data_IF_265825682646
#
_entry.id   IF_265825682646
#
_cell.length_a   1.000
_cell.length_b   1.000
_cell.length_c   1.000
_cell.angle_alpha   90.00
_cell.angle_beta   90.00
_cell.angle_gamma   90.00
#
_symmetry.space_group_name_H-M   'P 1'
#
loop_
_entity.id
_entity.type
_entity.pdbx_description
1 polymer ?
#
# COMPACT_ATOMS: atom_id res chain seq x y z
N UNK A 1 48.84 -5.39 -9.71
CA UNK A 1 47.90 -4.50 -10.32
C UNK A 1 46.79 -4.98 -9.49
N UNK A 2 45.77 -4.62 -8.66
CA UNK A 2 45.18 -2.95 -8.16
C UNK A 2 44.58 -2.70 -9.28
N UNK A 3 43.04 -2.18 -8.00
CA UNK A 3 41.64 -1.32 -8.49
C UNK A 3 40.65 -2.59 -9.28
N UNK A 4 39.70 -2.37 -8.81
CA UNK A 4 38.88 -1.34 -8.06
C UNK A 4 37.53 -2.23 -7.03
N UNK A 5 37.80 -1.94 -5.84
CA UNK A 5 36.65 -2.31 -4.76
C UNK A 5 35.85 -1.06 -5.33
N UNK A 6 34.71 -0.92 -5.47
CA UNK A 6 33.47 0.22 -5.28
C UNK A 6 32.80 0.01 -4.12
N UNK A 7 33.25 0.31 -3.02
CA UNK A 7 32.97 0.83 -1.70
C UNK A 7 31.53 1.52 -2.28
N UNK A 8 30.81 1.77 -1.15
CA UNK A 8 29.92 3.37 -0.45
C UNK A 8 28.27 3.39 -0.98
N UNK A 9 27.44 3.51 0.11
CA UNK A 9 27.96 4.42 1.22
C UNK A 9 27.63 3.85 2.20
N UNK A 10 28.65 3.87 3.13
CA UNK A 10 28.71 4.16 4.59
C UNK A 10 28.76 5.62 4.64
N UNK A 11 27.64 6.12 6.15
CA UNK A 11 27.81 7.01 6.32
C UNK A 11 29.15 7.93 6.46
N UNK A 12 29.20 8.66 5.12
CA UNK A 12 29.99 9.60 5.80
C UNK A 12 29.32 10.58 6.82
N UNK A 13 30.50 10.51 8.07
CA UNK A 13 30.04 11.19 9.37
C UNK A 13 31.07 10.09 10.47
N UNK A 14 31.74 10.69 10.89
CA UNK A 14 32.72 10.00 12.08
C UNK A 14 31.48 9.34 12.90
N UNK A 15 31.94 7.81 13.06
CA UNK A 15 31.58 7.78 14.40
C UNK A 15 31.50 7.95 15.78
N UNK A 16 30.51 9.23 16.18
CA UNK A 16 30.62 9.66 17.06
C UNK A 16 30.46 8.23 18.29
N UNK A 17 31.29 7.88 19.25
CA UNK A 17 31.67 7.00 20.20
C UNK A 17 30.87 7.88 21.43
N UNK A 18 29.27 7.40 21.22
CA UNK A 18 28.70 7.53 22.76
C UNK A 18 29.17 6.68 23.66
N UNK A 19 29.79 7.67 24.63
CA UNK A 19 29.73 7.31 26.10
C UNK A 19 28.73 6.47 26.81
N UNK A 20 29.48 5.97 27.84
CA UNK A 20 28.29 5.49 28.70
C UNK A 20 27.66 6.43 29.23
N UNK A 21 27.89 7.08 29.86
CA UNK A 21 26.87 8.73 30.22
C UNK A 21 25.54 9.17 29.42
N UNK A 22 26.32 9.36 28.29
CA UNK A 22 25.20 9.73 26.91
C UNK A 22 23.73 8.68 26.81
N UNK A 23 24.62 7.40 26.18
CA UNK A 23 23.55 6.18 26.64
C UNK A 23 22.85 6.05 27.85
N UNK A 24 22.74 6.08 29.12
CA UNK A 24 22.53 6.15 30.34
C UNK A 24 21.13 7.08 30.58
N UNK A 25 22.05 8.87 30.18
CA UNK A 25 21.11 9.45 29.72
C UNK A 25 19.41 8.91 28.74
N UNK A 26 19.95 8.66 27.61
CA UNK A 26 18.80 8.23 26.23
C UNK A 26 18.04 7.45 27.02
N UNK A 27 18.90 6.60 27.36
CA UNK A 27 17.90 5.34 28.50
C UNK A 27 17.14 5.93 29.45
N UNK A 28 17.26 6.92 30.31
CA UNK A 28 16.22 7.39 31.22
C UNK A 28 15.18 8.24 30.64
N UNK A 29 15.59 8.66 29.46
CA UNK A 29 15.00 10.18 28.88
C UNK A 29 13.84 9.11 28.35
N UNK A 30 14.05 8.11 28.00
CA UNK A 30 12.81 7.41 27.14
C UNK A 30 12.36 6.52 27.91
N UNK A 31 13.02 5.76 29.20
CA UNK A 31 12.26 4.88 30.08
C UNK A 31 10.97 6.09 31.04
N UNK A 32 11.12 7.06 30.89
CA UNK A 32 10.61 8.66 31.72
C UNK A 32 9.54 8.76 30.43
N UNK A 33 9.94 9.08 29.27
CA UNK A 33 8.59 9.19 28.29
C UNK A 33 7.50 7.89 27.87
N UNK A 34 7.98 7.06 28.43
CA UNK A 34 7.07 5.79 28.49
C UNK A 34 6.19 5.99 29.18
N UNK A 35 6.73 5.96 30.73
CA UNK A 35 5.95 5.56 31.96
C UNK A 35 5.35 7.36 32.43
N UNK A 36 5.89 8.39 32.00
CA UNK A 36 5.42 9.40 32.46
C UNK A 36 5.02 10.66 31.25
N UNK A 37 4.35 10.03 30.18
CA UNK A 37 4.05 10.51 28.69
C UNK A 37 3.79 12.45 29.27
N UNK A 38 4.80 13.14 28.05
CA UNK A 38 4.10 14.15 28.01
C UNK A 38 3.66 14.77 26.80
N UNK A 39 2.45 16.02 26.48
CA UNK A 39 2.29 16.28 25.26
C UNK A 39 1.42 15.25 24.83
N UNK A 40 1.62 15.00 23.28
CA UNK A 40 1.47 13.92 22.36
C UNK A 40 1.46 12.58 22.17
N UNK A 41 2.73 11.94 23.21
CA UNK A 41 3.45 11.33 23.09
C UNK A 41 2.79 9.98 23.65
N UNK A 42 2.15 8.57 22.70
CA UNK A 42 1.96 7.64 23.01
C UNK A 42 2.74 6.98 24.53
N UNK A 43 2.29 6.90 25.68
CA UNK A 43 3.48 6.24 26.78
C UNK A 43 2.54 4.86 27.13
N UNK A 44 3.53 3.95 27.95
CA UNK A 44 3.35 2.74 28.06
C UNK A 44 2.00 2.10 27.97
N UNK A 45 0.74 3.07 29.15
CA UNK A 45 -0.54 2.78 29.72
C UNK A 45 -1.62 3.08 28.06
N UNK A 46 -1.29 4.21 27.73
CA UNK A 46 -1.87 4.48 26.01
C UNK A 46 -1.64 3.56 25.42
N UNK A 47 -0.70 3.01 24.69
CA UNK A 47 -0.12 1.75 24.13
C UNK A 47 -1.03 0.36 24.54
N UNK A 48 -1.37 0.41 26.41
CA UNK A 48 -1.74 -1.43 26.35
C UNK A 48 -3.33 -0.73 26.31
N UNK A 49 -3.84 -0.05 26.73
CA UNK A 49 -5.68 0.24 26.28
C UNK A 49 -5.68 0.35 24.97
N UNK A 50 -4.85 0.51 24.04
CA UNK A 50 -4.92 0.75 22.49
C UNK A 50 -4.89 -0.67 22.19
N UNK A 51 -4.06 -1.49 22.49
CA UNK A 51 -3.53 -2.97 22.31
C UNK A 51 -5.13 -3.75 22.47
N UNK A 52 -5.10 -3.87 23.89
CA UNK A 52 -6.41 -4.59 24.67
C UNK A 52 -7.28 -4.66 23.95
N UNK A 53 -7.89 -3.13 23.49
CA UNK A 53 -9.20 -2.54 22.33
C UNK A 53 -9.15 -3.54 21.18
N UNK A 54 -7.99 -3.72 20.51
CA UNK A 54 -7.73 -3.62 19.17
C UNK A 54 -7.99 -5.55 19.44
N UNK A 55 -7.42 -6.38 20.30
CA UNK A 55 -7.34 -7.35 20.76
C UNK A 55 -9.04 -8.31 21.01
N UNK A 56 -9.36 -7.08 22.00
CA UNK A 56 -10.95 -7.47 22.40
C UNK A 56 -11.91 -7.27 20.92
N UNK A 57 -11.44 -6.61 19.51
CA UNK A 57 -12.43 -6.22 18.92
C UNK A 57 -12.23 -7.76 17.89
N UNK A 58 -10.54 -7.45 17.83
CA UNK A 58 -10.72 -9.15 16.91
C UNK A 58 -11.19 -10.34 17.84
N UNK A 59 -11.21 -10.63 19.23
CA UNK A 59 -11.95 -11.82 19.37
C UNK A 59 -13.36 -11.69 19.41
N UNK A 60 -13.96 -10.26 19.32
CA UNK A 60 -15.63 -10.57 19.21
C UNK A 60 -15.98 -11.33 17.80
N UNK A 61 -15.04 -10.49 16.72
CA UNK A 61 -15.27 -10.81 15.35
C UNK A 61 -14.83 -11.92 14.80
N UNK A 62 -13.74 -12.47 15.67
CA UNK A 62 -13.32 -14.31 15.46
C UNK A 62 -14.48 -15.17 16.17
N UNK A 63 -14.96 -14.89 16.91
CA UNK A 63 -16.77 -15.61 17.17
C UNK A 63 -17.07 -16.28 15.92
N UNK A 64 -17.00 -15.83 15.07
CA UNK A 64 -17.61 -16.38 13.54
C UNK A 64 -16.68 -17.38 13.36
N UNK A 65 -15.84 -17.55 14.03
CA UNK A 65 -15.10 -18.71 13.29
C UNK A 65 -14.25 -19.64 14.41
N UNK A 66 -15.30 -19.58 15.43
CA UNK A 66 -15.11 -20.81 16.55
C UNK A 66 -14.13 -20.66 17.34
N UNK A 67 -14.39 -21.68 18.79
CA UNK A 67 -13.98 -21.46 20.20
C UNK A 67 -12.43 -21.63 19.96
N UNK A 68 -12.29 -22.08 19.36
CA UNK A 68 -10.62 -22.31 18.95
C UNK A 68 -9.53 -20.83 19.23
N UNK A 69 -10.40 -19.91 17.93
CA UNK A 69 -9.87 -18.54 17.32
C UNK A 69 -10.07 -17.81 18.56
N UNK A 70 -11.36 -17.58 19.44
CA UNK A 70 -12.05 -17.07 20.59
C UNK A 70 -10.64 -16.93 21.56
N UNK A 71 -10.96 -18.59 22.23
CA UNK A 71 -9.69 -18.84 23.20
C UNK A 71 -8.26 -18.40 22.77
N UNK A 72 -7.51 -18.33 21.66
CA UNK A 72 -6.19 -17.80 21.42
C UNK A 72 -5.94 -16.57 20.98
N UNK A 73 -7.18 -15.47 20.78
CA UNK A 73 -7.16 -14.02 21.03
C UNK A 73 -6.76 -13.82 22.59
N UNK A 74 -8.20 -14.36 23.24
CA UNK A 74 -7.98 -14.34 24.97
C UNK A 74 -6.61 -14.46 25.17
N UNK A 75 -5.78 -15.59 25.29
CA UNK A 75 -4.82 -15.40 25.27
C UNK A 75 -3.78 -14.58 24.36
N UNK A 76 -4.28 -14.32 24.11
CA UNK A 76 -2.99 -13.16 23.36
C UNK A 76 -3.42 -11.59 24.55
N UNK A 77 -4.07 -11.77 24.95
CA UNK A 77 -5.07 -10.66 26.05
C UNK A 77 -4.08 -10.64 26.84
N UNK A 78 -4.35 -12.07 28.02
CA UNK A 78 -3.99 -12.02 28.77
C UNK A 78 -1.82 -11.99 29.01
N UNK A 79 -1.45 -12.74 27.46
CA UNK A 79 -0.18 -12.80 27.28
C UNK A 79 0.33 -11.06 27.45
N UNK A 80 -0.31 -9.66 26.55
CA UNK A 80 -0.14 -8.63 26.80
C UNK A 80 0.12 -8.04 28.01
N UNK A 81 -0.67 -8.09 28.66
CA UNK A 81 -1.41 -7.43 29.89
C UNK A 81 -0.24 -8.14 30.72
N UNK A 82 0.28 -9.18 31.06
CA UNK A 82 1.40 -9.95 31.78
C UNK A 82 2.52 -9.05 31.34
N UNK A 83 3.09 -8.74 29.76
CA UNK A 83 4.15 -8.32 29.08
C UNK A 83 4.04 -6.72 29.52
N UNK A 84 2.71 -6.14 29.55
CA UNK A 84 3.07 -4.51 30.14
C UNK A 84 3.39 -4.33 31.46
N UNK A 85 2.73 -5.03 32.28
CA UNK A 85 3.27 -5.36 33.65
C UNK A 85 4.71 -5.69 34.12
N UNK A 86 5.00 -6.78 33.62
CA UNK A 86 6.66 -7.17 33.57
C UNK A 86 7.40 -5.84 33.22
N UNK A 87 7.02 -4.81 32.11
CA UNK A 87 7.59 -4.43 31.29
C UNK A 87 7.75 -2.79 32.21
N UNK A 88 6.89 -2.50 32.56
CA UNK A 88 6.73 -1.11 33.88
C UNK A 88 7.49 -1.90 34.88
N UNK A 89 7.21 -2.72 35.89
CA UNK A 89 7.80 -3.10 36.89
C UNK A 89 9.76 -3.04 36.57
N UNK A 90 10.12 -3.32 35.46
CA UNK A 90 11.50 -3.39 34.82
C UNK A 90 12.11 -1.87 34.57
N UNK A 91 10.78 -0.96 33.41
CA UNK A 91 10.97 0.08 33.87
C UNK A 91 11.64 0.75 35.14
N UNK A 92 10.19 1.08 35.87
CA UNK A 92 10.29 1.73 37.13
C UNK A 92 11.61 1.21 38.04
N UNK A 93 12.23 0.25 37.86
CA UNK A 93 13.47 -0.60 38.89
C UNK A 93 14.48 -0.23 38.31
N UNK A 94 14.63 0.54 37.11
CA UNK A 94 15.86 0.35 36.30
C UNK A 94 16.00 2.15 36.40
N UNK A 95 14.80 2.91 36.28
CA UNK A 95 14.61 3.93 36.42
C UNK A 95 15.16 4.75 38.12
N UNK A 96 15.03 3.75 38.63
CA UNK A 96 15.19 3.83 40.23
C UNK A 96 16.57 3.98 40.43
N UNK A 97 17.28 2.92 39.89
CA UNK A 97 18.50 2.64 40.02
C UNK A 97 19.12 2.57 38.82
N UNK A 98 18.84 4.02 38.47
CA UNK A 98 19.63 3.87 37.27
C UNK A 98 21.47 4.41 37.01
N UNK A 99 21.72 5.18 38.05
CA UNK A 99 23.20 5.30 37.92
C UNK A 99 24.12 3.55 38.25
N UNK A 100 23.12 2.47 39.05
CA UNK A 100 23.44 1.32 39.26
C UNK A 100 23.99 0.51 37.75
N UNK A 101 23.09 0.54 36.77
CA UNK A 101 22.98 0.06 35.82
C UNK A 101 24.29 -0.06 35.13
N UNK A 102 24.67 -1.90 34.68
CA UNK A 102 25.71 -1.89 33.94
C UNK A 102 25.41 -1.43 32.79
N UNK A 103 26.03 -0.73 31.39
CA UNK A 103 26.09 -0.81 30.37
C UNK A 103 26.95 -1.06 29.33
N UNK A 104 26.48 -2.54 28.56
CA UNK A 104 27.86 -2.55 27.75
C UNK A 104 27.65 -2.40 26.12
N UNK A 105 27.91 -1.77 25.65
CA UNK A 105 28.19 -1.94 24.38
C UNK A 105 28.51 -3.55 23.54
N UNK A 106 27.22 -3.51 22.72
CA UNK A 106 27.14 -4.98 22.50
C UNK A 106 27.15 -5.08 20.94
N UNK A 107 27.11 -4.30 20.37
CA UNK A 107 27.25 -3.58 18.73
C UNK A 107 27.42 -2.38 18.25
N UNK A 108 27.92 -2.03 16.83
CA UNK A 108 27.88 -0.75 16.24
C UNK A 108 27.02 0.26 16.70
N UNK A 109 25.63 0.08 17.25
CA UNK A 109 24.47 0.66 17.34
C UNK A 109 24.10 0.10 18.60
N UNK A 110 24.47 -1.03 19.64
CA UNK A 110 23.62 -1.40 20.43
C UNK A 110 24.12 -1.51 21.63
N UNK A 111 23.66 -1.32 22.66
CA UNK A 111 24.00 -1.03 23.88
C UNK A 111 22.85 -2.30 24.88
N UNK A 112 23.62 -2.81 25.71
CA UNK A 112 22.85 -3.59 27.32
C UNK A 112 23.03 -2.94 28.15
N UNK A 113 21.83 -2.51 28.88
CA UNK A 113 21.79 -2.38 30.54
C UNK A 113 21.07 -3.51 31.18
N UNK A 114 22.01 -3.42 31.98
CA UNK A 114 20.95 -4.71 33.01
C UNK A 114 21.75 -4.29 34.70
N UNK A 115 20.94 -4.32 35.55
CA UNK A 115 20.97 -4.45 37.08
C UNK A 115 21.50 -5.89 37.35
N UNK A 116 22.57 -5.52 38.40
CA UNK A 116 23.07 -7.20 38.96
C UNK A 116 21.92 -8.24 39.42
N UNK A 117 21.65 -8.97 39.35
CA UNK A 117 20.74 -9.84 39.70
C UNK A 117 19.31 -9.96 39.40
N UNK A 118 19.19 -8.96 38.74
CA UNK A 118 17.78 -8.55 38.06
C UNK A 118 17.70 -9.76 36.68
N UNK A 119 16.12 -10.11 36.90
CA UNK A 119 15.91 -11.07 35.95
C UNK A 119 15.58 -10.52 34.12
N UNK A 120 15.62 -9.37 34.28
CA UNK A 120 15.20 -8.50 32.93
C UNK A 120 16.18 -7.94 32.64
N UNK A 121 15.85 -7.28 31.05
CA UNK A 121 17.16 -6.60 30.53
C UNK A 121 16.91 -5.55 29.30
N UNK A 122 17.43 -4.37 29.62
CA UNK A 122 17.14 -2.95 28.30
C UNK A 122 18.71 -3.75 27.37
N UNK A 123 17.84 -3.03 26.31
CA UNK A 123 18.68 -3.05 25.49
C UNK A 123 18.49 -1.50 24.71
N UNK A 124 19.82 -0.31 24.61
CA UNK A 124 19.38 0.76 23.63
C UNK A 124 19.89 0.28 22.46
N UNK A 125 19.50 1.05 21.90
CA UNK A 125 19.77 0.93 20.25
C UNK A 125 19.73 1.94 19.63
N UNK A 126 21.02 2.65 18.55
CA UNK A 126 20.55 3.70 17.43
C UNK A 126 20.23 2.63 16.25
N UNK A 127 18.74 3.38 15.76
CA UNK A 127 18.34 3.28 14.40
C UNK A 127 19.20 3.30 13.25
N UNK A 128 18.95 2.86 12.42
CA UNK A 128 20.02 3.17 10.65
C UNK A 128 18.87 4.64 10.61
N UNK A 129 17.87 5.29 11.23
CA UNK A 129 16.94 6.64 10.67
C UNK A 129 18.15 7.61 11.63
N UNK A 130 18.85 6.95 12.70
CA UNK A 130 19.34 8.30 13.65
C UNK A 130 18.78 8.63 15.00
N UNK A 131 17.56 7.45 15.03
CA UNK A 131 16.23 7.65 16.39
C UNK A 131 17.02 6.50 17.33
N UNK A 132 16.76 6.93 18.57
CA UNK A 132 17.17 5.73 19.76
C UNK A 132 15.83 5.20 20.10
N UNK A 133 15.96 3.97 20.67
CA UNK A 133 15.10 2.74 21.13
C UNK A 133 15.48 2.34 22.07
N UNK A 134 14.66 2.16 23.44
CA UNK A 134 15.09 1.15 24.66
C UNK A 134 13.95 -0.31 24.16
N UNK A 135 14.51 -0.87 23.84
CA UNK A 135 13.70 -2.67 24.19
C UNK A 135 13.70 -3.39 25.73
N UNK A 136 12.47 -2.92 26.36
CA UNK A 136 12.52 -4.17 27.35
C UNK A 136 12.47 -5.54 27.05
N UNK A 137 12.73 -6.47 27.09
CA UNK A 137 13.22 -7.77 26.60
C UNK A 137 12.56 -8.68 27.68
N UNK A 138 11.76 -9.73 27.24
CA UNK A 138 10.38 -10.56 28.08
C UNK A 138 10.79 -12.04 27.47
N UNK A 139 10.33 -11.82 25.83
CA UNK A 139 10.28 -13.09 25.82
C UNK A 139 8.97 -13.89 26.45
N UNK A 140 7.92 -13.89 26.52
CA UNK A 140 6.74 -14.68 27.34
C UNK A 140 6.15 -15.17 26.35
N UNK A 141 5.68 -16.58 26.90
CA UNK A 141 5.19 -17.53 26.29
C UNK A 141 3.71 -17.08 26.50
N UNK A 142 2.77 -17.05 25.33
CA UNK A 142 1.57 -16.66 25.65
C UNK A 142 0.63 -17.78 24.99
N UNK A 143 1.10 -18.63 23.64
CA UNK A 143 0.28 -19.91 23.35
C UNK A 143 0.66 -20.48 22.69
N UNK A 144 0.76 -21.95 22.46
CA UNK A 144 1.00 -23.08 22.23
C UNK A 144 -0.19 -23.55 21.44
N UNK A 145 -0.55 -23.29 20.13
CA UNK A 145 -1.83 -24.17 19.84
C UNK A 145 -2.00 -24.98 18.19
N UNK A 146 -2.89 -25.01 17.90
CA UNK A 146 -2.75 -25.60 16.27
C UNK A 146 -4.40 -25.34 16.26
N UNK A 147 -4.63 -24.08 14.73
CA UNK A 147 -5.70 -24.05 14.92
C UNK A 147 -6.57 -24.38 13.65
N UNK A 148 -7.94 -24.95 13.46
CA UNK A 148 -8.27 -25.49 12.48
C UNK A 148 -8.64 -24.49 11.44
N UNK A 149 -8.46 -25.07 10.01
CA UNK A 149 -8.59 -24.85 8.67
C UNK A 149 -9.66 -24.04 8.47
N UNK A 150 -9.83 -22.20 9.14
CA UNK A 150 -11.10 -21.60 8.78
C UNK A 150 -11.24 -21.29 7.12
N UNK A 151 -9.99 -21.00 6.74
CA UNK A 151 -9.96 -19.95 5.56
C UNK A 151 -10.16 -21.01 3.95
N UNK A 152 -10.13 -22.35 3.95
CA UNK A 152 -10.87 -23.46 3.31
C UNK A 152 -10.11 -22.92 1.74
N UNK A 153 -9.39 -22.30 1.64
CA UNK A 153 -8.81 -21.89 0.34
C UNK A 153 -8.15 -23.20 -0.53
N UNK A 154 -8.18 -23.47 -1.50
CA UNK A 154 -7.91 -24.54 -1.91
C UNK A 154 -5.89 -24.24 -2.06
N UNK A 155 -5.22 -25.79 -1.80
CA UNK A 155 -3.78 -25.84 -1.81
C UNK A 155 -2.79 -24.81 -2.00
N UNK A 156 -3.25 -24.59 -3.37
CA UNK A 156 -2.32 -24.05 -4.04
C UNK A 156 -2.32 -22.25 -4.02
N UNK A 157 -3.58 -21.91 -3.74
CA UNK A 157 -3.71 -20.52 -3.34
C UNK A 157 -3.72 -20.71 -2.18
N UNK A 158 -3.62 -21.22 -1.27
CA UNK A 158 -3.37 -21.34 0.39
C UNK A 158 -1.24 -20.94 0.12
N UNK A 159 -0.76 -21.54 -0.47
CA UNK A 159 0.76 -21.31 -0.78
C UNK A 159 0.90 -19.93 -1.11
N UNK A 160 0.36 -19.23 -2.52
CA UNK A 160 0.29 -18.16 -2.89
C UNK A 160 0.25 -17.32 -1.73
N UNK A 161 -0.98 -17.42 -0.75
CA UNK A 161 -0.81 -16.64 0.32
C UNK A 161 -0.15 -16.55 0.96
N UNK A 162 0.56 -17.81 1.79
CA UNK A 162 1.62 -17.86 2.84
C UNK A 162 2.43 -17.61 1.98
N UNK A 163 3.20 -17.46 0.80
CA UNK A 163 4.56 -16.40 0.23
C UNK A 163 4.05 -15.18 -0.16
N UNK A 164 2.76 -14.83 -0.30
CA UNK A 164 2.59 -12.92 0.40
C UNK A 164 3.01 -12.48 1.34
N UNK A 165 2.42 -13.44 2.39
CA UNK A 165 2.83 -13.12 3.97
C UNK A 165 5.11 -12.64 4.15
N UNK A 166 5.49 -14.03 3.45
CA UNK A 166 7.05 -14.20 3.48
C UNK A 166 7.23 -13.25 2.78
N UNK A 167 7.02 -12.73 1.71
CA UNK A 167 7.66 -11.89 0.88
C UNK A 167 7.16 -10.61 1.29
N UNK A 168 6.10 -10.18 2.18
CA UNK A 168 5.72 -9.17 2.79
C UNK A 168 6.68 -8.25 4.04
N UNK A 169 7.02 -8.93 4.69
CA UNK A 169 7.95 -8.16 5.43
C UNK A 169 9.81 -8.80 5.72
N UNK A 170 10.79 -7.77 6.38
CA UNK A 170 11.66 -8.30 6.63
C UNK A 170 12.01 -9.00 7.76
N UNK A 171 10.52 -9.20 8.65
CA UNK A 171 10.68 -9.46 9.65
C UNK A 171 10.41 -11.03 9.68
N UNK A 172 10.26 -11.62 8.94
CA UNK A 172 9.44 -12.86 8.59
C UNK A 172 11.24 -13.62 7.84
N UNK A 173 11.59 -14.36 8.60
CA UNK A 173 12.40 -15.46 8.06
C UNK A 173 12.19 -17.03 8.31
N UNK A 174 12.30 -17.92 7.67
CA UNK A 174 11.93 -18.99 6.36
C UNK A 174 12.77 -20.21 6.42
N UNK A 175 13.03 -20.90 6.77
CA UNK A 175 14.14 -22.76 6.25
C UNK A 175 12.88 -23.60 6.32
N UNK A 176 13.80 -24.57 5.68
CA UNK A 176 13.28 -26.07 5.85
C UNK A 176 12.43 -26.51 7.24
N UNK A 177 12.07 -26.00 7.65
CA UNK A 177 11.31 -26.57 9.12
C UNK A 177 10.40 -26.00 10.06
N UNK A 178 10.71 -24.61 9.90
CA UNK A 178 9.81 -23.50 10.53
C UNK A 178 9.66 -21.73 9.34
N UNK A 179 9.04 -21.58 10.15
CA UNK A 179 8.25 -20.28 9.42
C UNK A 179 8.42 -19.35 11.22
N UNK A 180 9.03 -18.06 11.10
CA UNK A 180 9.09 -17.30 12.18
C UNK A 180 8.86 -15.69 11.77
N UNK A 181 7.79 -15.00 12.56
CA UNK A 181 7.75 -13.45 12.00
C UNK A 181 7.38 -12.56 13.76
N UNK A 182 7.96 -11.62 13.09
CA UNK A 182 8.27 -10.45 14.77
C UNK A 182 7.48 -9.37 13.75
N UNK A 183 6.50 -9.26 14.99
CA UNK A 183 5.49 -7.60 14.43
C UNK A 183 4.99 -7.11 15.59
N UNK A 184 5.04 -5.95 15.43
CA UNK A 184 3.82 -5.06 16.15
C UNK A 184 2.94 -4.71 16.01
N UNK A 185 1.81 -5.32 15.04
CA UNK A 185 0.53 -4.93 14.85
C UNK A 185 0.02 -6.65 15.48
N UNK A 186 -0.86 -6.15 16.06
CA UNK A 186 -2.31 -7.01 16.88
C UNK A 186 -2.74 -8.60 16.17
N UNK A 187 -3.29 -7.18 14.52
CA UNK A 187 -3.96 -8.06 13.74
C UNK A 187 -2.92 -9.11 13.21
N UNK A 188 -1.73 -8.86 12.53
CA UNK A 188 -0.75 -9.20 12.02
C UNK A 188 -0.53 -11.17 12.79
N UNK A 189 -0.45 -10.66 14.42
CA UNK A 189 -0.06 -12.18 15.45
C UNK A 189 -1.44 -12.40 14.84
N UNK A 190 -2.77 -11.99 15.47
CA UNK A 190 -4.02 -12.56 15.11
C UNK A 190 -4.10 -13.56 13.67
N UNK A 191 -3.69 -12.97 13.00
CA UNK A 191 -4.23 -13.35 11.93
C UNK A 191 -3.20 -14.93 11.06
N UNK A 192 -1.79 -13.87 11.39
CA UNK A 192 -0.68 -15.25 10.93
C UNK A 192 -1.20 -16.76 11.07
N UNK A 193 -1.51 -17.22 12.08
CA UNK A 193 -1.87 -18.46 12.38
C UNK A 193 -3.04 -19.26 11.85
N UNK A 194 -3.79 -18.69 11.33
CA UNK A 194 -4.57 -18.78 10.21
C UNK A 194 -4.38 -19.34 8.49
N UNK A 195 -3.01 -18.95 8.40
CA UNK A 195 -2.59 -19.26 7.26
C UNK A 195 -1.75 -20.75 7.36
N UNK A 196 -1.86 -21.06 8.29
CA UNK A 196 -0.71 -22.26 8.83
C UNK A 196 -1.95 -23.47 9.17
N UNK A 197 -2.73 -23.09 8.95
CA UNK A 197 -3.93 -24.66 8.92
C UNK A 197 -3.14 -25.89 9.88
N UNK A 198 -3.74 -26.45 10.88
CA UNK A 198 -3.25 -27.96 11.56
C UNK A 198 -1.51 -28.10 11.94
N UNK A 199 -1.24 -26.52 12.14
CA UNK A 199 0.13 -26.52 12.08
C UNK A 199 0.40 -26.10 14.02
N UNK A 200 1.61 -26.55 14.26
CA UNK A 200 2.17 -26.18 15.42
C UNK A 200 2.46 -24.88 15.41
N UNK A 201 2.18 -23.99 16.34
CA UNK A 201 2.50 -22.26 16.62
C UNK A 201 2.59 -22.15 17.55
N UNK A 202 3.52 -21.34 18.11
CA UNK A 202 3.53 -20.64 19.28
C UNK A 202 3.90 -19.52 18.90
N UNK A 203 3.43 -18.32 20.13
CA UNK A 203 3.64 -17.30 20.23
C UNK A 203 3.86 -16.67 21.36
N UNK A 204 4.50 -15.67 21.25
CA UNK A 204 5.12 -15.17 21.98
C UNK A 204 5.40 -13.36 22.21
N UNK A 205 5.43 -12.86 23.55
CA UNK A 205 5.55 -11.25 23.92
C UNK A 205 7.31 -11.12 23.73
N UNK A 206 7.65 -10.72 22.83
CA UNK A 206 9.11 -10.96 22.65
C UNK A 206 9.85 -9.77 23.33
N UNK A 207 9.50 -8.49 23.10
CA UNK A 207 9.47 -6.97 23.74
C UNK A 207 8.81 -6.20 23.89
N UNK A 208 8.58 -4.94 24.69
CA UNK A 208 8.07 -4.19 24.90
C UNK A 208 8.95 -2.39 24.19
N UNK A 209 9.00 -2.06 22.98
CA UNK A 209 9.79 -1.02 22.63
C UNK A 209 9.65 0.31 22.74
N UNK A 210 10.42 1.04 23.56
CA UNK A 210 9.98 2.61 23.14
C UNK A 210 11.11 3.10 22.33
N UNK A 211 10.25 4.18 21.63
CA UNK A 211 10.95 4.34 20.26
C UNK A 211 10.34 5.94 20.92
N UNK A 212 11.34 7.28 20.47
CA UNK A 212 11.31 8.62 20.64
C UNK A 212 9.62 9.13 20.22
N UNK A 213 8.70 8.75 19.54
CA UNK A 213 7.97 9.17 19.14
C UNK A 213 6.66 8.22 19.58
N UNK A 214 6.68 6.76 20.00
CA UNK A 214 5.54 6.08 20.47
C UNK A 214 6.16 4.49 21.40
N UNK A 215 5.58 3.86 22.25
CA UNK A 215 5.62 2.76 22.96
C UNK A 215 4.74 1.89 21.70
N UNK A 216 5.75 0.70 21.90
CA UNK A 216 5.01 -0.38 20.63
C UNK A 216 5.22 -1.54 21.18
N UNK A 217 4.52 -2.66 21.66
CA UNK A 217 4.62 -4.18 21.98
C UNK A 217 5.28 -4.81 20.55
N UNK A 218 5.81 -5.80 20.75
CA UNK A 218 6.52 -6.46 19.79
C UNK A 218 6.25 -8.27 19.97
N UNK A 219 5.53 -8.84 19.17
CA UNK A 219 5.01 -10.41 18.93
C UNK A 219 6.25 -10.93 18.49
N UNK A 220 6.14 -12.08 18.78
CA UNK A 220 7.24 -13.48 17.70
C UNK A 220 6.41 -14.73 17.69
N UNK A 221 6.09 -15.22 16.17
CA UNK A 221 5.27 -16.22 15.84
C UNK A 221 6.00 -17.07 15.38
N UNK A 222 6.16 -18.22 16.00
CA UNK A 222 7.08 -19.53 15.16
C UNK A 222 6.26 -20.59 15.02
N UNK A 223 5.74 -20.80 13.23
CA UNK A 223 5.37 -21.98 12.68
C UNK A 223 6.33 -23.19 12.64
N UNK A 224 5.81 -24.32 13.35
CA UNK A 224 6.61 -25.65 13.14
C UNK A 224 6.33 -26.39 11.95
N UNK A 225 7.09 -27.46 11.39
CA UNK A 225 6.62 -28.80 10.79
C UNK A 225 6.14 -28.16 9.17
N UNK A 226 6.58 -26.84 8.58
CA UNK A 226 6.60 -26.44 7.64
C UNK A 226 8.04 -27.73 6.51
N UNK A 227 6.88 -28.42 5.90
CA UNK A 227 7.22 -29.45 4.97
C UNK A 227 7.35 -28.65 3.38
N UNK A 228 8.39 -28.64 2.77
CA UNK A 228 8.40 -28.24 1.86
C UNK A 228 8.13 -26.73 1.60
N UNK A 229 8.78 -26.10 2.20
CA UNK A 229 9.08 -24.22 2.49
C UNK A 229 9.45 -24.15 0.90
N UNK A 230 8.47 -23.27 0.06
CA UNK A 230 9.52 -22.49 -1.39
C UNK A 230 10.87 -22.45 -0.83
N UNK A 231 11.12 -22.23 -1.74
CA UNK A 231 12.85 -21.65 -2.36
C UNK A 231 12.81 -20.32 -1.98
N UNK A 232 11.53 -19.84 -2.55
CA UNK A 232 11.62 -18.11 -2.77
C UNK A 232 11.10 -17.78 -0.89
N UNK A 233 11.03 -18.40 -0.03
CA UNK A 233 11.07 -17.92 1.32
C UNK A 233 12.54 -17.67 1.85
N UNK A 234 13.38 -18.26 1.55
CA UNK A 234 15.15 -18.35 1.94
C UNK A 234 15.40 -17.61 0.96
N UNK A 235 14.76 -16.90 -0.04
CA UNK A 235 15.80 -15.68 -0.89
C UNK A 235 15.97 -14.34 -0.20
N UNK A 236 17.25 -13.96 -0.26
CA UNK A 236 17.59 -12.61 0.26
C UNK A 236 16.93 -11.58 -0.45
N UNK A 237 16.86 -10.80 0.33
CA UNK A 237 15.89 -9.11 0.38
C UNK A 237 15.69 -8.54 -0.68
N UNK A 238 17.14 -8.82 -1.28
CA UNK A 238 16.98 -7.78 -2.62
C UNK A 238 16.20 -8.41 -3.75
N UNK A 239 16.29 -10.09 -3.49
CA UNK A 239 15.70 -10.52 -4.48
C UNK A 239 14.27 -10.58 -4.49
N UNK A 240 13.97 -10.63 -3.49
CA UNK A 240 12.26 -10.10 -2.54
C UNK A 240 11.75 -9.30 -3.22
N UNK A 241 12.76 -8.12 -3.47
CA UNK A 241 12.46 -6.89 -3.68
C UNK A 241 12.51 -6.64 -5.14
N UNK A 242 13.09 -7.30 -6.10
CA UNK A 242 12.72 -7.43 -7.39
C UNK A 242 11.61 -8.26 -7.93
N UNK A 243 11.40 -9.54 -7.03
CA UNK A 243 9.93 -9.97 -7.38
C UNK A 243 8.65 -9.47 -6.86
N UNK A 244 8.60 -8.64 -5.99
CA UNK A 244 7.70 -7.36 -5.56
C UNK A 244 7.43 -6.48 -6.72
N UNK A 245 8.54 -5.77 -7.24
CA UNK A 245 8.26 -4.59 -8.19
C UNK A 245 7.98 -5.66 -9.47
N UNK A 246 8.28 -6.88 -9.82
CA UNK A 246 7.32 -7.60 -10.85
C UNK A 246 5.94 -7.42 -10.54
N UNK A 247 5.61 -8.16 -9.68
CA UNK A 247 4.40 -8.12 -9.40
C UNK A 247 3.45 -6.83 -9.47
N UNK A 248 4.21 -5.60 -9.21
CA UNK A 248 3.48 -4.29 -8.96
C UNK A 248 3.29 -3.98 -10.49
N UNK A 249 4.84 -4.52 -11.37
CA UNK A 249 4.62 -4.42 -12.48
C UNK A 249 3.52 -4.71 -13.40
N UNK A 250 3.28 -5.93 -13.12
CA UNK A 250 2.25 -6.94 -13.88
C UNK A 250 1.06 -6.70 -13.94
N UNK A 251 1.05 -5.78 -12.75
CA UNK A 251 -0.44 -5.54 -12.07
C UNK A 251 -0.78 -4.03 -13.30
N UNK A 252 0.25 -3.31 -12.45
CA UNK A 252 0.23 -1.80 -13.70
C UNK A 252 -0.47 -2.09 -15.21
N UNK A 253 0.54 -3.04 -15.98
CA UNK A 253 0.24 -3.54 -16.94
C UNK A 253 -0.73 -4.20 -17.56
N UNK A 254 -1.93 -4.38 -16.57
CA UNK A 254 -3.08 -5.05 -16.48
C UNK A 254 -3.04 -6.69 -16.70
N UNK A 255 -2.08 -7.45 -16.24
CA UNK A 255 -1.89 -9.09 -16.04
C UNK A 255 -2.21 -8.84 -14.54
N UNK A 256 -3.59 -8.89 -14.10
CA UNK A 256 -3.76 -9.51 -13.20
C UNK A 256 -4.77 -10.71 -13.13
N UNK A 257 -4.25 -11.70 -11.89
CA UNK A 257 -4.98 -12.95 -12.33
C UNK A 257 -4.58 -13.60 -10.70
N UNK A 258 -5.22 -14.58 -9.90
CA UNK A 258 -5.80 -14.67 -8.68
C UNK A 258 -4.52 -14.86 -8.09
N UNK A 259 -3.32 -15.61 -8.15
CA UNK A 259 -1.89 -15.37 -7.56
C UNK A 259 -1.79 -14.43 -7.86
N UNK A 260 -1.48 -13.06 -8.36
CA UNK A 260 -1.01 -12.10 -8.40
C UNK A 260 -1.44 -11.07 -7.62
N UNK A 261 -2.76 -11.20 -7.77
CA UNK A 261 -3.55 -10.49 -6.30
C UNK A 261 -3.48 -10.69 -4.92
N UNK A 262 -3.46 -12.26 -5.16
CA UNK A 262 -3.08 -13.17 -3.54
C UNK A 262 -1.93 -12.53 -3.21
N UNK A 263 -0.46 -12.39 -3.42
CA UNK A 263 0.51 -11.78 -3.60
C UNK A 263 0.59 -10.36 -3.26
N UNK A 264 -0.42 -9.54 -3.86
CA UNK A 264 -0.41 -8.07 -3.64
C UNK A 264 -1.24 -8.11 -2.62
N UNK A 265 -2.11 -8.80 -2.37
CA UNK A 265 -3.18 -8.89 -1.31
C UNK A 265 -2.08 -8.81 0.11
N UNK A 266 -1.24 -9.80 0.53
CA UNK A 266 -0.24 -10.08 1.87
C UNK A 266 0.78 -9.84 1.39
N UNK A 267 1.06 -9.23 0.68
CA UNK A 267 2.22 -8.40 0.68
C UNK A 267 2.61 -7.09 1.48
N UNK A 268 2.93 -7.38 3.16
CA UNK A 268 3.20 -6.61 3.97
C UNK A 268 4.60 -6.13 3.84
N UNK A 269 5.18 -5.32 2.94
CA UNK A 269 5.89 -4.63 2.45
C UNK A 269 6.13 -3.18 2.99
N UNK A 270 6.27 -3.42 4.14
CA UNK A 270 5.94 -2.56 4.36
C UNK A 270 5.21 -1.48 5.04
N UNK A 271 4.59 -1.08 5.87
CA UNK A 271 3.53 0.15 6.09
C UNK A 271 3.49 1.42 5.35
N UNK A 272 3.03 1.13 3.99
CA UNK A 272 2.35 1.92 3.39
C UNK A 272 1.28 2.82 3.83
N UNK A 273 1.59 4.32 3.64
CA UNK A 273 -0.22 5.09 3.51
C UNK A 273 -0.73 4.25 2.51
N UNK A 274 -1.52 3.55 3.84
CA UNK A 274 -3.25 3.05 2.98
C UNK A 274 -3.82 4.48 3.05
N UNK A 275 -4.25 4.64 1.82
CA UNK A 275 -4.81 5.86 2.11
C UNK A 275 -6.47 5.49 2.79
N UNK A 276 -6.51 6.24 3.70
CA UNK A 276 -7.74 5.91 4.65
C UNK A 276 -8.99 5.83 3.64
N UNK A 277 -10.09 5.49 4.88
CA UNK A 277 -11.30 5.32 3.88
C UNK A 277 -12.34 6.55 3.23
N UNK A 278 -11.45 7.75 3.14
CA UNK A 278 -11.84 8.51 2.78
C UNK A 278 -10.67 9.48 1.99
N UNK A 279 -9.75 8.28 1.21
CA UNK A 279 -8.78 8.85 0.71
C UNK A 279 -9.22 9.01 -1.23
N UNK A 280 -9.42 9.91 -1.59
CA UNK A 280 -9.91 10.23 -2.96
C UNK A 280 -8.92 9.18 -4.36
N UNK A 281 -7.75 8.53 -3.63
CA UNK A 281 -6.84 7.79 -4.28
C UNK A 281 -7.00 6.04 -4.47
N UNK A 282 -7.67 5.58 -5.18
CA UNK A 282 -8.09 4.37 -5.01
C UNK A 282 -6.77 3.63 -5.29
N UNK A 283 -5.15 3.66 -4.77
CA UNK A 283 -4.47 2.93 -5.59
C UNK A 283 -4.29 2.24 -3.73
N UNK A 284 -3.51 0.96 -4.22
CA UNK A 284 -2.68 -0.08 -3.36
C UNK A 284 -1.17 0.47 -3.43
N UNK A 285 -0.42 0.94 -2.51
CA UNK A 285 0.68 1.46 -2.20
C UNK A 285 1.80 0.87 -1.50
N UNK A 286 2.71 0.11 -1.87
CA UNK A 286 3.73 -0.35 -0.98
C UNK A 286 4.85 -0.09 -0.79
N UNK A 287 5.72 -0.06 -0.14
CA UNK A 287 6.99 0.41 0.42
C UNK A 287 8.41 -0.69 0.26
N UNK A 288 8.96 -0.81 -1.28
CA UNK A 288 9.53 -1.54 -1.62
C UNK A 288 10.91 -0.70 -1.22
N UNK A 289 11.77 -1.16 -0.32
CA UNK A 289 12.89 -0.67 -0.18
C UNK A 289 13.01 0.84 0.65
N UNK A 290 13.28 1.89 -0.30
CA UNK A 290 13.68 3.11 0.63
C UNK A 290 12.50 3.62 -0.20
N UNK A 291 11.33 2.95 -1.34
CA UNK A 291 10.85 4.24 -2.67
C UNK A 291 9.51 3.25 -2.32
N UNK A 292 8.36 4.59 -2.85
CA UNK A 292 6.85 3.89 -2.46
C UNK A 292 6.70 3.49 -3.66
N UNK A 293 5.81 2.35 -4.14
CA UNK A 293 5.18 2.18 -5.33
C UNK A 293 4.02 1.53 -5.45
N UNK A 294 3.34 2.29 -6.43
CA UNK A 294 1.52 1.79 -6.40
C UNK A 294 1.13 0.90 -7.20
N UNK A 295 -0.15 0.31 -7.03
CA UNK A 295 -0.48 -0.42 -7.81
C UNK A 295 -1.70 0.73 -8.45
N UNK A 296 -1.96 1.34 -9.87
CA UNK A 296 -2.72 1.88 -10.33
C UNK A 296 -3.97 1.70 -10.02
N UNK A 297 -4.94 2.92 -9.75
CA UNK A 297 -6.70 2.68 -10.02
C UNK A 297 -7.19 1.18 -10.13
N UNK A 298 -6.87 0.98 -11.98
CA UNK A 298 -7.52 0.22 -12.77
C UNK A 298 -7.26 -1.30 -11.84
N UNK A 299 -5.69 -1.46 -11.35
CA UNK A 299 -4.79 -2.63 -11.24
C UNK A 299 -5.71 -2.97 -9.74
N UNK A 300 -5.53 -1.75 -9.40
CA UNK A 300 -6.29 -2.00 -7.46
C UNK A 300 -7.50 -2.52 -7.70
N UNK A 301 -8.43 -2.30 -8.07
CA UNK A 301 -9.80 -2.45 -8.26
C UNK A 301 -10.25 -3.80 -9.13
N UNK A 302 -9.24 -4.28 -9.99
CA UNK A 302 -9.33 -5.76 -10.66
C UNK A 302 -8.54 -6.28 -9.64
N UNK A 303 -8.08 -6.20 -8.99
CA UNK A 303 -7.44 -7.36 -7.47
C UNK A 303 -7.90 -7.30 -6.87
N UNK A 304 -8.91 -6.00 -5.99
CA UNK A 304 -10.07 -6.21 -5.01
C UNK A 304 -11.20 -7.61 -5.88
N UNK A 305 -11.64 -6.91 -7.00
CA UNK A 305 -13.07 -7.83 -7.48
C UNK A 305 -12.53 -9.16 -7.74
N UNK A 306 -11.21 -9.88 -8.05
CA UNK A 306 -10.94 -11.03 -7.99
C UNK A 306 -10.92 -11.17 -6.73
N UNK A 307 -10.17 -10.89 -5.50
CA UNK A 307 -10.16 -11.37 -4.61
C UNK A 307 -11.40 -11.90 -4.04
N UNK A 308 -12.57 -10.40 -4.19
CA UNK A 308 -13.98 -10.82 -3.53
C UNK A 308 -14.46 -12.00 -4.09
N UNK A 309 -14.19 -12.16 -5.62
CA UNK A 309 -15.30 -13.71 -6.34
C UNK A 309 -14.66 -15.07 -6.25
N UNK A 310 -13.19 -14.71 -6.02
CA UNK A 310 -12.22 -16.51 -5.83
C UNK A 310 -12.06 -16.63 -4.78
N UNK A 311 -11.96 -15.66 -3.31
CA UNK A 311 -10.90 -16.27 -2.23
C UNK A 311 -12.09 -14.97 -1.10
N UNK A 312 -13.64 -14.40 -1.31
CA UNK A 312 -13.65 -13.99 -0.58
C UNK A 312 -13.95 -14.48 1.30
N UNK A 313 -13.41 -15.73 1.66
CA UNK A 313 -13.29 -15.77 2.92
C UNK A 313 -12.01 -15.74 2.98
N UNK A 314 -11.26 -15.22 2.75
CA UNK A 314 -9.57 -15.09 3.43
C UNK A 314 -10.02 -13.55 3.69
N UNK A 315 -10.49 -12.55 2.69
CA UNK A 315 -10.84 -11.20 2.73
C UNK A 315 -12.24 -11.23 4.10
N UNK A 316 -12.33 -11.85 4.12
CA UNK A 316 -13.39 -11.83 5.76
C UNK A 316 -12.50 -12.05 6.60
N UNK A 317 -11.99 -12.77 6.54
CA UNK A 317 -10.88 -13.75 7.63
C UNK A 317 -10.07 -12.66 8.20
N UNK A 318 -9.28 -11.81 6.76
CA UNK A 318 -8.31 -10.51 7.30
C UNK A 318 -8.98 -9.67 7.71
N UNK A 319 -10.46 -9.11 7.30
CA UNK A 319 -11.39 -8.20 7.98
C UNK A 319 -11.41 -7.88 9.26
N UNK A 320 -12.00 -9.18 9.59
CA UNK A 320 -12.05 -9.85 10.82
C UNK A 320 -11.48 -9.57 11.70
N UNK A 321 -9.93 -9.70 11.52
CA UNK A 321 -8.65 -9.63 12.23
C UNK A 321 -8.84 -7.65 12.65
N UNK A 322 -9.34 -6.98 11.98
CA UNK A 322 -8.85 -5.35 11.91
C UNK A 322 -7.96 -5.40 10.53
N UNK A 323 -7.68 -6.04 9.88
CA UNK A 323 -6.89 -5.27 8.73
C UNK A 323 -7.28 -4.00 7.77
N UNK A 324 -6.50 -2.96 8.32
CA UNK A 324 -6.98 -2.14 7.11
C UNK A 324 -6.81 -2.51 5.48
N UNK A 325 -5.97 -2.76 5.16
CA UNK A 325 -5.54 -3.56 3.75
C UNK A 325 -6.75 -4.28 3.07
N UNK A 326 -7.16 -5.27 3.84
CA UNK A 326 -8.40 -5.94 3.58
C UNK A 326 -10.16 -5.28 3.84
N UNK A 327 -9.79 -4.09 4.24
CA UNK A 327 -11.06 -3.55 4.62
C UNK A 327 -11.30 -2.40 3.30
N UNK A 328 -9.94 -2.43 2.91
CA UNK A 328 -9.77 -1.26 1.45
C UNK A 328 -9.90 -2.05 0.95
N UNK A 329 -9.34 -3.04 0.32
CA UNK A 329 -10.05 -3.92 -0.77
C UNK A 329 -11.07 -4.24 -1.10
N UNK A 330 -11.78 -4.13 0.62
CA UNK A 330 -13.58 -4.69 0.29
C UNK A 330 -13.85 -3.59 -0.31
N UNK A 331 -13.80 -2.04 0.37
CA UNK A 331 -14.35 -0.62 -0.41
C UNK A 331 -13.98 -1.15 -1.85
N UNK A 332 -12.46 -1.05 -2.22
CA UNK A 332 -12.49 -1.17 -3.77
C UNK A 332 -13.31 -2.17 -4.66
N UNK A 333 -13.36 -3.32 -4.15
CA UNK A 333 -14.54 -4.29 -4.77
C UNK A 333 -15.92 -3.38 -5.02
N UNK A 334 -16.10 -2.70 -4.24
CA UNK A 334 -17.44 -2.17 -4.47
C UNK A 334 -17.61 -0.94 -5.09
N UNK A 335 -16.61 -0.55 -5.70
CA UNK A 335 -16.37 1.23 -6.19
C UNK A 335 -16.44 0.02 -7.79
N UNK A 336 -17.80 0.34 -8.65
CA UNK A 336 -17.33 0.53 -9.43
C UNK A 336 -16.35 0.98 -9.97
N UNK A 337 -15.56 0.66 -10.90
CA UNK A 337 -14.62 0.95 -11.75
C UNK A 337 -15.69 1.94 -12.30
N UNK A 338 -14.60 3.43 -11.88
CA UNK A 338 -14.93 4.53 -12.66
C UNK A 338 -14.31 4.06 -13.72
N UNK A 339 -14.95 3.88 -14.75
CA UNK A 339 -14.24 2.97 -16.01
C UNK A 339 -13.59 4.02 -16.24
N UNK A 340 -12.23 3.93 -16.30
CA UNK A 340 -11.37 4.47 -17.08
C UNK A 340 -11.84 5.28 -18.01
N UNK A 341 -11.87 6.92 -17.55
CA UNK A 341 -12.88 8.09 -18.40
C UNK A 341 -11.81 8.51 -19.10
N UNK A 342 -11.21 8.04 -20.22
CA UNK A 342 -10.12 7.16 -20.52
C UNK A 342 -10.40 5.65 -21.14
N UNK A 343 -11.39 5.54 -21.98
CA UNK A 343 -11.78 5.46 -23.22
C UNK A 343 -10.87 6.28 -24.01
N UNK A 344 -9.86 6.47 -23.99
CA UNK A 344 -9.05 7.24 -24.84
C UNK A 344 -9.21 7.02 -26.61
N UNK A 345 -10.51 7.63 -26.72
CA UNK A 345 -10.93 7.90 -27.96
C UNK A 345 -10.21 8.81 -28.40
N UNK A 346 -9.27 8.72 -28.71
CA UNK A 346 -8.10 9.78 -29.73
C UNK A 346 -8.64 10.34 -30.76
N UNK A 347 -8.48 11.71 -30.68
CA UNK A 347 -8.41 12.02 -32.40
C UNK A 347 -7.44 12.06 -32.62
N UNK A 348 -6.78 10.91 -33.66
CA UNK A 348 -5.37 11.09 -34.31
C UNK A 348 -5.59 12.15 -35.53
N UNK A 349 -4.25 13.24 -35.31
CA UNK A 349 -4.38 14.14 -36.41
C UNK A 349 -2.98 14.55 -36.07
N UNK A 350 -2.33 14.09 -37.65
CA UNK A 350 -0.64 14.28 -38.34
C UNK A 350 0.07 13.17 -37.15
N UNK A 351 -0.34 11.92 -36.85
CA UNK A 351 -0.21 10.93 -36.12
C UNK A 351 0.36 10.95 -34.34
N UNK A 352 -0.60 12.03 -34.13
CA UNK A 352 -0.31 12.30 -32.79
C UNK A 352 -1.81 12.24 -32.39
N UNK A 353 -2.09 11.06 -31.12
CA UNK A 353 -3.33 10.94 -30.63
C UNK A 353 -3.68 12.03 -29.50
N UNK A 354 -4.62 12.82 -29.63
CA UNK A 354 -5.21 13.72 -29.07
C UNK A 354 -6.63 13.21 -27.91
N UNK A 355 -6.58 13.32 -26.58
CA UNK A 355 -7.30 13.00 -25.98
C UNK A 355 -8.64 13.36 -25.79
N UNK A 356 -9.79 13.03 -26.42
CA UNK A 356 -11.02 13.95 -26.42
C UNK A 356 -11.66 13.59 -24.93
N UNK A 357 -12.27 14.84 -24.57
CA UNK A 357 -12.93 14.75 -23.24
C UNK A 357 -14.20 15.79 -23.16
N UNK A 358 -15.23 15.59 -22.58
CA UNK A 358 -15.92 16.31 -22.06
C UNK A 358 -15.68 17.64 -21.28
N UNK A 359 -15.71 18.94 -21.91
CA UNK A 359 -15.23 20.44 -20.30
C UNK A 359 -16.44 21.02 -20.79
N UNK A 360 -16.50 21.78 -19.67
CA UNK A 360 -17.84 21.98 -19.28
C UNK A 360 -18.32 22.47 -17.67
N UNK A 361 -19.22 23.12 -17.20
CA UNK A 361 -19.56 23.42 -16.15
C UNK A 361 -21.21 22.24 -15.89
N UNK A 362 -21.60 21.95 -14.71
CA UNK A 362 -23.11 20.81 -14.42
C UNK A 362 -24.51 21.45 -15.60
N UNK A 363 -24.35 22.79 -16.07
CA UNK A 363 -25.46 23.13 -16.57
C UNK A 363 -25.13 23.03 -18.79
N UNK A 364 -23.66 22.99 -18.77
CA UNK A 364 -23.45 22.92 -19.96
C UNK A 364 -21.88 22.45 -20.39
N UNK A 365 -22.05 21.49 -21.24
CA UNK A 365 -20.79 20.72 -21.48
C UNK A 365 -20.48 20.72 -22.76
N UNK A 366 -19.20 20.80 -23.47
CA UNK A 366 -19.15 20.78 -24.65
C UNK A 366 -17.70 19.72 -25.15
N UNK A 367 -17.17 19.81 -26.00
CA UNK A 367 -16.16 18.72 -26.64
C UNK A 367 -14.85 19.26 -27.05
N UNK A 368 -13.49 18.80 -26.45
CA UNK A 368 -12.28 19.04 -26.75
C UNK A 368 -11.43 18.32 -26.75
N UNK A 369 -10.39 18.49 -27.58
CA UNK A 369 -9.53 17.54 -27.47
C UNK A 369 -8.15 17.76 -27.25
N UNK A 370 -7.34 17.45 -26.02
CA UNK A 370 -6.03 17.51 -25.63
C UNK A 370 -4.94 16.44 -25.86
N UNK A 371 -3.23 16.69 -26.01
CA UNK A 371 -2.41 16.38 -25.92
C UNK A 371 -1.31 16.78 -24.93
N UNK A 372 -0.80 16.04 -23.94
CA UNK A 372 -0.11 16.60 -22.98
C UNK A 372 1.69 16.55 -23.03
N UNK A 373 2.14 17.49 -23.14
CA UNK A 373 3.71 18.28 -23.25
C UNK A 373 4.34 17.45 -21.63
N UNK A 374 4.81 16.23 -21.87
CA UNK A 374 6.23 15.44 -21.21
C UNK A 374 7.62 15.40 -21.72
N UNK A 375 8.47 15.47 -20.80
CA UNK A 375 9.88 14.84 -21.01
C UNK A 375 9.93 13.62 -22.21
N UNK A 376 8.96 12.92 -22.40
CA UNK A 376 8.91 11.66 -23.24
C UNK A 376 8.01 12.13 -24.43
N UNK A 377 7.78 13.01 -24.62
CA UNK A 377 7.05 13.24 -26.06
C UNK A 377 7.65 14.89 -26.74
N UNK A 378 8.54 15.45 -26.10
CA UNK A 378 8.55 17.05 -26.46
C UNK A 378 8.75 17.15 -27.47
N UNK A 379 9.88 16.01 -28.31
CA UNK A 379 10.65 16.07 -29.38
C UNK A 379 9.44 15.79 -29.95
N UNK A 380 8.47 14.70 -30.28
CA UNK A 380 7.57 14.38 -31.36
C UNK A 380 6.27 15.80 -31.43
N UNK A 381 6.37 16.24 -29.95
CA UNK A 381 5.16 17.70 -30.15
C UNK A 381 5.32 18.67 -30.83
N UNK A 382 7.04 18.93 -30.57
CA UNK A 382 7.35 20.12 -31.20
C UNK A 382 7.44 20.96 -32.37
N UNK A 383 6.57 20.33 -33.36
CA UNK A 383 6.36 20.96 -34.57
C UNK A 383 5.00 20.39 -35.15
N UNK A 384 4.02 20.07 -34.00
CA UNK A 384 2.84 19.37 -33.91
C UNK A 384 1.96 20.45 -34.49
N UNK A 385 2.01 21.50 -33.61
CA UNK A 385 0.94 22.87 -33.76
C UNK A 385 0.39 22.80 -35.75
N UNK A 386 2.04 23.05 -36.55
CA UNK A 386 2.18 23.58 -37.71
C UNK A 386 1.94 22.17 -38.51
N UNK A 387 2.33 21.27 -38.42
CA UNK A 387 1.46 19.65 -38.54
C UNK A 387 -0.24 19.52 -38.92
N UNK A 388 -0.67 19.94 -37.40
CA UNK A 388 -2.00 19.61 -37.28
C UNK A 388 -2.80 21.25 -38.16
N UNK A 389 -2.25 22.19 -38.00
CA UNK A 389 -2.89 22.97 -39.58
C UNK A 389 -2.65 22.91 -40.72
N UNK A 390 -1.92 22.07 -41.22
CA UNK A 390 -2.23 21.49 -42.32
C UNK A 390 -3.18 20.13 -42.84
N UNK A 391 -3.22 19.77 -41.66
CA UNK A 391 -4.94 18.86 -41.77
C UNK A 391 -5.42 19.59 -41.52
N UNK A 392 -5.56 20.82 -41.08
CA UNK A 392 -6.68 21.57 -40.93
C UNK A 392 -7.63 21.75 -39.49
N UNK A 393 -7.05 20.82 -38.71
CA UNK A 393 -7.08 21.11 -37.07
C UNK A 393 -6.01 22.29 -36.36
N UNK A 394 -6.44 23.71 -36.02
CA UNK A 394 -6.00 24.52 -35.42
C UNK A 394 -5.87 23.88 -33.42
N UNK A 395 -4.93 23.57 -33.28
CA UNK A 395 -4.52 23.55 -31.68
C UNK A 395 -3.98 25.06 -31.12
N UNK A 396 -4.10 25.25 -29.76
CA UNK A 396 -3.64 26.26 -28.93
C UNK A 396 -2.50 25.39 -28.05
N UNK A 397 -1.23 26.33 -27.73
CA UNK A 397 -0.78 25.75 -26.48
C UNK A 397 -1.21 26.44 -25.03
N UNK A 398 -1.33 25.87 -24.38
CA UNK A 398 -2.07 26.05 -22.97
C UNK A 398 -1.06 25.42 -21.71
N UNK A 399 -0.96 26.37 -20.70
CA UNK A 399 -0.52 26.53 -19.23
C UNK A 399 -1.37 25.67 -18.54
N UNK A 400 -1.39 24.01 -18.31
CA UNK A 400 -2.59 23.54 -16.71
C UNK A 400 -1.69 24.22 -15.64
N UNK A 401 -0.40 23.93 -15.39
CA UNK A 401 0.51 23.90 -13.85
C UNK A 401 1.63 24.46 -14.28
N UNK A 402 2.24 24.23 -13.16
CA UNK A 402 3.11 25.76 -12.91
C UNK A 402 4.35 25.17 -13.79
N UNK A 403 4.47 24.23 -14.17
CA UNK A 403 5.55 22.91 -15.24
C UNK A 403 5.17 22.31 -16.25
N UNK A 404 3.32 22.27 -16.53
CA UNK A 404 2.88 21.84 -17.07
C UNK A 404 1.63 22.41 -18.97
N UNK A 405 2.65 21.78 -19.64
CA UNK A 405 1.44 22.77 -20.61
C UNK A 405 0.95 21.27 -21.88
N UNK A 406 -0.01 21.85 -22.66
CA UNK A 406 -0.41 21.01 -23.35
C UNK A 406 -1.17 21.28 -24.75
N UNK A 407 -0.87 21.02 -25.88
CA UNK A 407 -1.94 21.58 -26.94
C UNK A 407 -3.35 21.08 -26.67
N UNK A 408 -4.05 21.99 -26.94
CA UNK A 408 -5.87 21.98 -26.79
C UNK A 408 -6.58 22.65 -28.02
N UNK A 409 -7.80 21.75 -28.64
CA UNK A 409 -8.45 22.06 -29.35
C UNK A 409 -9.90 22.25 -29.03
N UNK A 410 -10.59 23.14 -28.88
CA UNK A 410 -12.05 23.07 -28.48
C UNK A 410 -13.43 22.62 -29.95
N UNK A 411 -14.47 22.75 -29.26
CA UNK A 411 -15.41 22.35 -30.32
C UNK A 411 -15.38 22.90 -31.37
N UNK A 412 -15.00 24.21 -31.42
CA UNK A 412 -15.52 24.78 -33.06
C UNK A 412 -14.01 24.50 -33.79
N UNK A 413 -12.95 24.41 -33.32
CA UNK A 413 -11.67 23.66 -33.91
C UNK A 413 -12.05 22.40 -34.48
N UNK A 414 -12.54 21.90 -33.61
CA UNK A 414 -12.78 19.70 -33.72
C UNK A 414 -13.85 19.73 -34.96
N UNK A 415 -14.84 20.89 -34.70
CA UNK A 415 -16.07 20.70 -36.11
C UNK A 415 -15.31 21.39 -37.21
N UNK A 416 -14.73 21.95 -37.14
CA UNK A 416 -13.74 22.86 -38.56
C UNK A 416 -13.04 21.91 -39.27
N UNK A 417 -12.33 20.94 -38.43
CA UNK A 417 -11.27 20.09 -38.47
C UNK A 417 -12.20 18.90 -39.66
N UNK A 418 -13.81 18.37 -38.67
CA UNK A 418 -14.40 17.39 -38.99
C UNK A 418 -15.12 17.86 -40.45
N UNK A 419 -15.55 19.16 -40.66
CA UNK A 419 -15.85 19.42 -42.12
C UNK A 419 -15.02 19.72 -42.77
N UNK A 420 -13.60 19.03 -42.98
CA UNK A 420 -12.38 18.87 -43.84
C UNK A 420 -13.01 17.29 -44.19
N UNK A 421 -12.77 16.79 -42.89
CA UNK A 421 -12.78 15.30 -42.87
C UNK A 421 -13.92 14.76 -42.21
N UNK A 422 -14.93 14.05 -42.75
CA UNK A 422 -15.94 13.93 -41.91
C UNK A 422 -16.43 12.46 -41.56
N UNK A 423 -15.21 11.61 -41.50
CA UNK A 423 -14.97 10.49 -40.85
C UNK A 423 -15.13 10.82 -39.51
N UNK A 424 -13.99 12.24 -39.19
CA UNK A 424 -13.84 12.14 -37.98
C UNK A 424 -14.61 12.25 -36.72
N UNK A 425 -15.96 13.09 -37.84
CA UNK A 425 -17.06 12.98 -36.70
C UNK A 425 -17.62 11.28 -35.98
N UNK A 426 -17.27 10.75 -36.54
CA UNK A 426 -17.55 9.09 -36.21
C UNK A 426 -16.79 9.00 -34.68
N UNK A 427 -15.78 9.32 -34.68
CA UNK A 427 -14.96 9.26 -33.53
C UNK A 427 -15.09 10.28 -32.36
N UNK A 428 -15.86 11.77 -32.84
CA UNK A 428 -16.55 12.49 -32.05
C UNK A 428 -18.04 11.68 -31.29
N UNK A 429 -18.50 11.36 -31.96
CA UNK A 429 -20.15 10.94 -31.74
C UNK A 429 -20.12 9.56 -31.21
N UNK A 430 -19.46 8.84 -31.45
CA UNK A 430 -19.38 7.22 -30.65
C UNK A 430 -18.20 7.40 -29.22
N UNK A 431 -17.71 9.07 -29.11
CA UNK A 431 -17.09 9.08 -27.68
C UNK A 431 -18.51 9.73 -26.77
N UNK A 432 -19.13 10.75 -27.55
CA UNK A 432 -20.13 11.45 -26.87
C UNK A 432 -21.58 10.50 -26.45
N UNK A 433 -21.46 9.61 -27.25
CA UNK A 433 -22.67 8.62 -26.83
C UNK A 433 -22.09 7.93 -25.97
N UNK A 434 -21.08 7.37 -26.35
CA UNK A 434 -20.19 6.37 -25.02
C UNK A 434 -20.85 6.77 -22.93
N UNK A 435 -19.93 8.24 -23.46
CA UNK A 435 -20.22 9.48 -22.47
C UNK A 435 -21.51 9.07 -21.68
N UNK A 436 -22.40 9.62 -22.65
CA UNK A 436 -23.79 9.64 -22.56
C UNK A 436 -24.30 8.41 -22.25
N UNK A 437 -24.22 7.16 -22.45
CA UNK A 437 -24.71 5.88 -22.27
C UNK A 437 -24.14 5.82 -21.05
N UNK A 438 -23.37 6.31 -20.44
CA UNK A 438 -22.53 5.73 -19.40
C UNK A 438 -22.70 6.65 -17.95
N UNK A 439 -23.80 7.67 -18.58
CA UNK A 439 -24.08 8.67 -17.75
C UNK A 439 -25.26 8.42 -16.98
N UNK A 440 -25.33 8.91 -15.42
CA UNK A 440 -26.43 8.74 -14.52
C UNK A 440 -27.81 9.25 -15.15
N UNK A 441 -28.93 8.51 -15.23
CA UNK A 441 -30.11 9.24 -15.70
C UNK A 441 -30.57 10.29 -15.14
N UNK A 442 -30.35 10.68 -13.93
CA UNK A 442 -30.70 11.86 -13.19
C UNK A 442 -29.89 12.89 -13.34
N UNK A 443 -28.28 12.64 -13.62
CA UNK A 443 -26.95 13.46 -13.77
C UNK A 443 -27.52 15.19 -14.62
N UNK A 444 -27.16 15.93 -14.11
CA UNK A 444 -27.91 17.44 -14.57
C UNK A 444 -27.10 17.58 -15.74
N UNK A 445 -26.32 17.16 -16.13
CA UNK A 445 -25.60 17.61 -17.54
C UNK A 445 -26.03 16.72 -18.80
N UNK A 446 -26.70 15.54 -18.36
CA UNK A 446 -27.48 14.70 -19.69
C UNK A 446 -28.07 15.25 -20.51
N UNK A 447 -29.00 16.19 -20.53
CA UNK A 447 -29.62 16.76 -21.67
C UNK A 447 -28.59 17.69 -22.07
N UNK A 448 -27.41 18.26 -21.43
CA UNK A 448 -26.51 19.08 -22.66
C UNK A 448 -25.98 17.92 -23.52
N UNK A 449 -25.38 16.55 -22.94
CA UNK A 449 -24.49 15.80 -23.66
C UNK A 449 -25.68 15.24 -25.03
N UNK A 450 -26.91 15.10 -24.78
CA UNK A 450 -27.96 14.82 -25.39
C UNK A 450 -27.73 15.73 -26.45
N UNK A 451 -28.06 17.07 -26.37
CA UNK A 451 -28.17 17.97 -27.53
C UNK A 451 -26.58 18.09 -28.06
N UNK A 452 -25.42 17.43 -27.55
CA UNK A 452 -24.30 17.83 -28.45
C UNK A 452 -24.25 16.56 -29.18
N UNK A 453 -24.20 15.46 -28.83
CA UNK A 453 -24.92 14.23 -29.58
C UNK A 453 -25.88 14.69 -30.74
N UNK A 454 -26.82 14.98 -30.81
CA UNK A 454 -27.61 15.23 -31.57
C UNK A 454 -26.91 16.69 -32.51
N UNK A 455 -26.40 17.66 -32.55
CA UNK A 455 -25.99 18.43 -32.83
C UNK A 455 -24.57 17.86 -33.96
N UNK A 456 -23.29 17.05 -33.30
CA UNK A 456 -22.61 16.05 -34.24
C UNK A 456 -23.18 15.84 -35.35
N UNK A 457 -23.97 14.69 -34.93
CA UNK A 457 -24.93 13.59 -35.78
C UNK A 457 -25.40 15.18 -37.03
N UNK A 458 -26.07 16.09 -36.95
CA UNK A 458 -26.35 16.65 -37.45
C UNK A 458 -25.45 17.62 -38.22
N UNK A 459 -24.29 17.89 -37.75
CA UNK A 459 -23.46 18.23 -37.89
C UNK A 459 -22.47 17.65 -39.46
N UNK A 460 -22.23 16.17 -38.84
CA UNK A 460 -21.81 15.26 -40.03
C UNK A 460 -22.91 14.95 -41.44
N UNK A 461 -24.26 15.36 -40.87
CA UNK A 461 -24.94 14.99 -41.85
C UNK A 461 -24.80 16.13 -42.86
N UNK A 462 -24.92 17.00 -42.56
CA UNK A 462 -24.56 19.01 -43.15
C UNK A 462 -23.22 18.55 -44.14
N UNK A 463 -22.03 17.93 -43.64
CA UNK A 463 -21.21 17.74 -44.35
C UNK A 463 -20.90 17.22 -44.93
N UNK A 464 -21.29 15.63 -44.82
CA UNK A 464 -21.27 14.90 -45.87
C UNK A 464 -22.47 15.26 -47.09
N UNK A 465 -23.63 15.87 -46.52
CA UNK A 465 -24.27 16.51 -48.01
C UNK A 465 -23.49 17.77 -48.93
N UNK A 466 -22.37 18.24 -48.37
CA UNK A 466 -21.70 19.30 -48.87
C UNK A 466 -20.37 18.78 -49.64
N UNK A 467 -19.70 17.41 -49.53
CA UNK A 467 -18.87 16.85 -50.12
C UNK A 467 -19.56 15.82 -50.93
N UNK A 468 -21.19 15.14 -50.89
CA UNK A 468 -21.78 14.71 -52.54
C UNK A 468 -22.15 15.86 -53.40
N UNK A 469 -22.60 16.96 -53.08
CA UNK A 469 -22.95 18.41 -53.69
C UNK A 469 -21.84 18.67 -54.56
N UNK A 470 -20.33 18.28 -54.23
CA UNK A 470 -19.21 18.72 -55.23
C UNK A 470 -18.57 17.67 -55.68
N UNK A 471 -19.41 16.42 -55.97
CA UNK A 471 -18.42 15.53 -56.81
C UNK A 471 -19.47 15.29 -57.66
N UNK A 472 -20.62 16.39 -57.90
CA UNK A 472 -21.67 16.20 -59.00
C UNK A 472 -21.39 17.55 -59.52
#
# INVERSE_FOLDING_TARGET
>A
MGREMMGYGTVAGGVEEFDEEFVRGKLKELLEKALFPRGNYRGLKATHEQVARELAEIKANYAQYGEAYVEYVGRLGEGEEKAFREAEKAMREALKRVDELKIKRTGKTRWKAKLSGAKWRLYVHLKQSGYWSVEVRLYIRVAKLRLPDTLRIPPELLRVAQEGWVLGDASYDADRGEVKMSTSQSWQVASFPGFWPEKDVTICVKSVVINETRVSVTWYVVVKGVRDAPRLWSLPKVVKQRIILKEIGGANEGKVDIVRALKLALLYAADGEYPGPNSAKHVLEFAVGRRSRQVRTGGSVRIARLLYKEVPQLLAYMVASGCKKAEFLASLAFVEPRPYRLSLRYLEVAGVRMNLQLVGNKNYYTLAARVYITEDNEEMLRDFPERARKEGLVVKKMKIAKKYYCYYAGMRELTGYCDKHPEAYNTLIDFVQEELETMPLDHPARRSVERLLERLRKARERALKKLGARQE
#
